data_IF_696051230143
#
_entry.id   IF_696051230143
#
_cell.length_a   1.000
_cell.length_b   1.000
_cell.length_c   1.000
_cell.angle_alpha   90.00
_cell.angle_beta   90.00
_cell.angle_gamma   90.00
#
_symmetry.space_group_name_H-M   'P 1'
#
loop_
_entity.id
_entity.type
_entity.pdbx_description
1 polymer ?
#
# COMPACT_ATOMS: atom_id res chain seq x y z
N UNK A 1 -8.38 33.77 -2.54
CA UNK A 1 -8.08 32.85 -3.48
C UNK A 1 -8.12 30.88 -3.70
N UNK A 2 -9.33 30.74 -3.10
CA UNK A 2 -9.37 29.27 -2.79
C UNK A 2 -10.16 28.38 -3.19
N UNK A 3 -11.08 28.34 -4.82
CA UNK A 3 -11.81 28.25 -4.33
C UNK A 3 -11.82 27.06 -5.66
N UNK A 4 -10.95 27.17 -6.59
CA UNK A 4 -10.94 26.34 -7.66
C UNK A 4 -9.75 25.20 -7.83
N UNK A 5 -9.59 24.54 -6.62
CA UNK A 5 -8.77 23.41 -6.51
C UNK A 5 -9.54 21.68 -6.59
N UNK A 6 -10.25 21.20 -8.04
CA UNK A 6 -10.93 20.04 -7.69
C UNK A 6 -9.78 19.41 -8.10
N UNK A 7 -10.81 17.85 -7.25
CA UNK A 7 -9.60 17.10 -7.38
C UNK A 7 -10.23 15.97 -8.46
N UNK A 8 -9.88 15.78 -9.00
CA UNK A 8 -10.53 14.40 -9.97
C UNK A 8 -9.66 14.39 -10.71
N UNK A 9 -9.35 13.20 -10.74
CA UNK A 9 -8.76 12.23 -12.08
C UNK A 9 -8.74 10.05 -11.57
N UNK A 10 -8.80 9.35 -12.75
CA UNK A 10 -8.97 7.86 -12.56
C UNK A 10 -7.64 7.76 -12.01
N UNK A 11 -7.65 6.73 -11.14
CA UNK A 11 -6.20 6.08 -10.52
C UNK A 11 -5.86 4.81 -11.30
N UNK A 12 -4.92 4.89 -11.77
CA UNK A 12 -4.19 3.99 -12.60
C UNK A 12 -3.98 2.92 -11.98
N UNK A 13 -4.43 1.56 -11.93
CA UNK A 13 -4.49 0.09 -11.72
C UNK A 13 -3.19 -0.60 -12.90
N UNK A 14 -2.18 -0.39 -12.13
CA UNK A 14 -0.86 -1.10 -13.10
C UNK A 14 -1.07 -2.60 -13.09
N UNK A 15 -1.63 -2.94 -11.88
CA UNK A 15 -2.00 -4.90 -12.09
C UNK A 15 -3.09 -5.03 -13.13
N UNK A 16 -3.75 -4.21 -13.34
CA UNK A 16 -4.84 -4.25 -13.91
C UNK A 16 -4.78 -4.45 -15.09
N UNK A 17 -3.42 -3.40 -15.76
CA UNK A 17 -2.98 -3.34 -16.85
C UNK A 17 -2.00 -4.37 -17.41
N UNK A 18 -1.33 -4.65 -16.70
CA UNK A 18 -0.32 -5.83 -16.94
C UNK A 18 -1.34 -7.41 -17.04
N UNK A 19 -2.63 -7.72 -16.07
CA UNK A 19 -3.75 -8.15 -17.12
C UNK A 19 -4.19 -8.49 -18.22
N UNK A 20 -4.61 -7.08 -18.15
CA UNK A 20 -4.77 -6.55 -19.85
C UNK A 20 -4.15 -6.88 -20.70
N UNK A 21 -2.86 -6.83 -20.58
CA UNK A 21 -2.11 -7.08 -21.31
C UNK A 21 -1.73 -8.35 -21.79
N UNK A 22 -2.00 -9.49 -20.67
CA UNK A 22 -1.50 -10.75 -20.41
C UNK A 22 -2.77 -11.49 -21.20
N UNK A 23 -4.11 -11.11 -20.98
CA UNK A 23 -5.23 -11.38 -21.85
C UNK A 23 -4.74 -11.00 -23.55
N UNK A 24 -4.24 -10.13 -24.14
CA UNK A 24 -3.91 -9.68 -24.85
C UNK A 24 -2.69 -10.50 -26.07
N UNK A 25 -2.04 -11.03 -24.86
CA UNK A 25 -1.34 -11.76 -25.14
C UNK A 25 -1.72 -13.42 -25.26
N UNK A 26 -2.57 -13.90 -24.32
CA UNK A 26 -3.42 -15.46 -24.59
C UNK A 26 -4.26 -15.62 -25.63
N UNK A 27 -4.81 -14.12 -26.05
CA UNK A 27 -5.26 -14.23 -27.79
C UNK A 27 -4.91 -14.27 -28.74
N UNK A 28 -3.84 -14.16 -28.97
CA UNK A 28 -2.60 -14.35 -29.55
C UNK A 28 -2.54 -15.37 -29.41
N UNK A 29 -1.67 -15.84 -29.01
CA UNK A 29 -1.24 -17.25 -28.41
C UNK A 29 -2.25 -18.37 -29.07
N UNK A 30 -3.78 -18.35 -28.24
CA UNK A 30 -4.91 -19.05 -28.51
C UNK A 30 -4.92 -19.18 -30.44
N UNK A 31 -4.91 -17.95 -31.19
CA UNK A 31 -5.21 -17.58 -32.27
C UNK A 31 -4.25 -18.26 -32.99
N UNK A 32 -2.78 -18.07 -32.67
CA UNK A 32 -1.82 -18.89 -33.26
C UNK A 32 -1.94 -20.39 -33.48
N UNK A 33 -2.30 -20.82 -32.02
CA UNK A 33 -2.31 -22.24 -31.83
C UNK A 33 -3.67 -23.00 -32.95
N UNK A 34 -4.91 -22.40 -32.68
CA UNK A 34 -5.80 -22.55 -33.54
C UNK A 34 -5.33 -22.69 -35.21
N UNK A 35 -4.97 -21.91 -35.54
CA UNK A 35 -4.76 -21.66 -36.83
C UNK A 35 -3.76 -23.09 -37.40
N UNK A 36 -2.98 -23.47 -36.11
CA UNK A 36 -1.81 -24.57 -36.43
C UNK A 36 -2.64 -25.78 -36.49
N UNK A 37 -3.08 -25.89 -35.70
CA UNK A 37 -4.16 -27.13 -35.20
C UNK A 37 -5.57 -27.29 -36.08
N UNK A 38 -6.39 -26.19 -36.72
CA UNK A 38 -7.39 -26.05 -37.03
C UNK A 38 -7.30 -25.75 -38.35
N UNK A 39 -6.66 -25.66 -39.95
CA UNK A 39 -6.03 -24.98 -40.84
C UNK A 39 -7.15 -25.07 -41.28
N UNK A 40 -8.46 -26.05 -41.50
CA UNK A 40 -9.87 -26.03 -42.18
C UNK A 40 -10.88 -25.67 -42.31
N UNK A 41 -11.01 -25.30 -40.60
CA UNK A 41 -11.80 -24.71 -40.01
C UNK A 41 -11.63 -23.06 -39.24
N UNK A 42 -10.42 -22.63 -39.45
CA UNK A 42 -9.84 -21.68 -39.21
C UNK A 42 -10.39 -20.35 -40.85
N UNK A 43 -11.03 -19.52 -39.99
CA UNK A 43 -10.71 -18.42 -40.98
C UNK A 43 -9.32 -17.28 -40.62
N UNK A 44 -8.39 -17.21 -41.45
CA UNK A 44 -6.82 -16.37 -41.53
C UNK A 44 -7.30 -14.98 -41.57
N UNK A 45 -7.89 -14.67 -42.02
CA UNK A 45 -8.23 -12.82 -42.22
C UNK A 45 -8.82 -12.57 -40.50
N UNK A 46 -10.11 -13.27 -40.10
CA UNK A 46 -10.47 -12.74 -38.87
C UNK A 46 -9.93 -13.26 -37.73
N UNK A 47 -8.80 -14.24 -37.47
CA UNK A 47 -7.65 -14.38 -36.83
C UNK A 47 -6.52 -13.45 -37.02
N UNK A 48 -6.03 -12.78 -37.84
CA UNK A 48 -5.07 -11.74 -38.52
C UNK A 48 -5.70 -10.23 -37.88
N UNK A 49 -7.05 -9.85 -37.71
CA UNK A 49 -7.98 -8.83 -37.67
C UNK A 49 -7.71 -8.98 -36.02
N UNK A 50 -7.95 -10.22 -34.98
CA UNK A 50 -7.83 -9.97 -34.04
C UNK A 50 -6.72 -10.04 -33.68
N UNK A 51 -5.67 -10.43 -34.03
CA UNK A 51 -4.31 -10.75 -33.60
C UNK A 51 -3.66 -9.22 -33.49
N UNK A 52 -3.87 -8.17 -34.76
CA UNK A 52 -3.49 -7.08 -35.04
C UNK A 52 -4.27 -6.05 -34.14
N UNK A 53 -5.48 -6.49 -33.96
CA UNK A 53 -5.77 -5.29 -32.72
C UNK A 53 -5.22 -5.83 -31.35
N UNK A 54 -5.58 -6.96 -31.00
CA UNK A 54 -4.55 -7.36 -29.70
C UNK A 54 -2.79 -6.78 -29.64
N UNK A 55 -2.51 -7.09 -30.61
CA UNK A 55 -1.32 -6.09 -30.72
C UNK A 55 -0.78 -4.82 -30.65
N UNK A 56 -2.08 -3.84 -31.20
CA UNK A 56 -2.09 -2.64 -30.72
C UNK A 56 -2.50 -2.58 -29.62
N UNK A 57 -3.58 -2.81 -29.28
CA UNK A 57 -3.99 -2.95 -27.22
C UNK A 57 -2.42 -2.98 -26.74
N UNK A 58 -1.96 -4.00 -26.88
CA UNK A 58 -0.82 -4.26 -26.39
C UNK A 58 0.69 -3.22 -26.57
N UNK A 59 0.66 -2.53 -27.18
CA UNK A 59 1.25 -1.14 -27.86
C UNK A 59 0.71 0.19 -26.60
N UNK A 60 -0.27 -0.37 -26.75
CA UNK A 60 -0.65 1.04 -26.30
C UNK A 60 -0.80 0.90 -24.03
N UNK A 61 -0.88 -0.62 -24.29
CA UNK A 61 -0.94 -0.66 -22.33
C UNK A 61 1.25 -0.56 -22.00
N UNK A 62 1.65 -1.38 -23.01
CA UNK A 62 2.93 -1.35 -22.79
C UNK A 62 3.75 0.36 -22.71
N UNK A 63 3.29 1.26 -22.95
CA UNK A 63 3.40 2.80 -22.70
C UNK A 63 2.77 2.98 -21.45
N UNK A 64 1.71 2.57 -21.13
CA UNK A 64 1.41 3.00 -20.19
C UNK A 64 1.91 2.18 -18.89
N UNK A 65 2.60 1.15 -19.24
CA UNK A 65 3.48 0.36 -18.24
C UNK A 65 5.10 1.03 -18.18
N UNK A 66 4.75 1.89 -18.90
CA UNK A 66 6.00 2.92 -18.95
C UNK A 66 6.02 3.62 -18.22
N UNK A 67 5.59 4.41 -17.79
CA UNK A 67 5.33 5.49 -17.18
C UNK A 67 5.31 4.72 -15.46
N UNK A 68 5.05 3.85 -15.31
CA UNK A 68 5.14 3.01 -13.86
C UNK A 68 6.09 3.28 -13.08
N UNK A 69 5.32 4.01 -12.00
CA UNK A 69 6.47 4.52 -10.79
C UNK A 69 6.87 3.21 -9.73
N UNK A 70 8.42 3.70 -9.79
CA UNK A 70 9.26 3.02 -8.80
C UNK A 70 8.45 2.11 -7.40
N UNK A 71 8.78 1.35 -7.11
CA UNK A 71 7.77 0.88 -5.50
C UNK A 71 8.38 1.48 -4.74
N UNK A 72 7.26 2.19 -3.79
CA UNK A 72 7.93 2.41 -2.19
C UNK A 72 8.71 2.29 -1.66
N UNK A 73 9.54 3.47 -1.27
CA UNK A 73 10.88 3.06 -0.56
C UNK A 73 11.01 2.77 1.23
N UNK A 74 9.99 2.49 1.59
CA UNK A 74 9.61 1.88 3.49
C UNK A 74 10.75 1.26 4.40
N UNK A 75 10.97 1.28 5.31
CA UNK A 75 11.01 2.10 5.75
C UNK A 75 12.07 3.05 4.82
N UNK A 76 12.73 4.60 5.29
CA UNK A 76 12.98 5.35 4.79
C UNK A 76 14.84 4.94 4.93
N UNK A 77 16.06 4.39 4.65
CA UNK A 77 17.23 3.92 4.54
C UNK A 77 17.85 5.03 5.14
N UNK A 78 17.82 6.59 4.87
CA UNK A 78 18.96 7.53 5.31
C UNK A 78 17.76 8.11 6.17
N UNK A 79 18.18 9.38 7.14
CA UNK A 79 17.69 10.35 7.65
C UNK A 79 16.68 11.09 7.12
N UNK A 80 15.53 11.72 7.45
CA UNK A 80 14.85 12.52 6.59
C UNK A 80 15.51 14.15 7.16
N UNK A 81 15.88 15.01 6.31
CA UNK A 81 15.63 16.64 6.33
C UNK A 81 14.73 17.13 5.66
N UNK A 82 14.55 18.16 6.53
CA UNK A 82 13.29 19.21 5.66
C UNK A 82 14.48 20.32 4.74
N UNK A 83 13.17 20.24 3.59
CA UNK A 83 13.47 21.14 2.22
C UNK A 83 12.44 22.15 2.33
N UNK A 84 12.17 23.39 1.93
CA UNK A 84 11.64 24.56 2.09
C UNK A 84 11.83 25.25 0.79
N UNK A 85 10.97 25.96 -0.13
CA UNK A 85 10.90 26.72 -1.30
C UNK A 85 9.70 26.48 -2.07
N UNK A 86 10.02 27.34 -2.94
CA UNK A 86 9.20 27.22 -4.12
C UNK A 86 8.93 26.62 -5.22
N UNK A 87 7.87 25.34 -5.63
CA UNK A 87 8.30 24.54 -6.66
C UNK A 87 8.60 25.05 -8.01
N UNK A 88 9.02 24.89 -8.97
CA UNK A 88 9.51 24.81 -9.51
C UNK A 88 8.85 24.57 -11.20
N UNK A 89 8.88 22.75 -10.65
CA UNK A 89 8.30 22.11 -11.75
C UNK A 89 7.35 21.26 -10.55
N UNK A 90 5.89 20.37 -11.11
CA UNK A 90 5.14 19.83 -10.42
C UNK A 90 4.39 18.77 -11.48
N UNK A 91 4.59 17.91 -10.86
CA UNK A 91 3.70 16.71 -11.88
C UNK A 91 3.05 15.55 -10.94
N UNK A 92 1.56 15.24 -11.28
CA UNK A 92 1.06 13.78 -10.02
C UNK A 92 0.50 13.31 -11.08
N UNK A 93 0.82 11.81 -10.73
CA UNK A 93 0.55 11.02 -11.75
C UNK A 93 -0.11 9.91 -10.38
N UNK A 94 -1.64 9.97 -10.91
CA UNK A 94 -2.71 9.38 -9.85
C UNK A 94 -2.86 7.29 -9.94
N UNK A 95 -2.40 7.04 -9.20
CA UNK A 95 -1.91 5.38 -9.09
C UNK A 95 -2.54 4.44 -8.17
N UNK A 96 -2.89 3.42 -8.38
CA UNK A 96 -3.11 2.34 -6.99
C UNK A 96 -1.79 1.95 -6.36
N UNK A 97 -1.34 2.61 -5.16
CA UNK A 97 0.27 1.95 -4.52
C UNK A 97 0.37 0.63 -3.57
N UNK A 98 1.03 0.36 -3.54
CA UNK A 98 0.49 -0.86 -2.29
C UNK A 98 2.07 -0.35 -1.30
N UNK A 99 1.33 0.09 0.14
CA UNK A 99 2.42 0.68 1.05
C UNK A 99 2.53 -0.93 2.24
N UNK A 100 2.27 -2.06 2.37
CA UNK A 100 2.30 -2.98 3.26
C UNK A 100 3.63 -3.51 3.28
N UNK A 101 3.76 -4.23 4.75
CA UNK A 101 5.63 -5.06 4.75
C UNK A 101 5.70 -6.01 3.19
N UNK A 102 5.18 -6.48 2.85
CA UNK A 102 4.98 -7.45 1.44
C UNK A 102 6.07 -6.73 0.86
N UNK A 103 6.22 -5.28 0.90
CA UNK A 103 6.00 -4.55 -0.44
C UNK A 103 7.59 -4.16 -0.29
N UNK A 104 8.09 -3.63 0.87
CA UNK A 104 9.54 -3.43 0.98
C UNK A 104 9.98 -4.28 1.70
N UNK A 105 9.51 -5.38 2.39
CA UNK A 105 10.65 -6.44 3.26
C UNK A 105 9.72 -7.92 2.90
N UNK A 106 9.41 -8.16 1.68
CA UNK A 106 9.08 -9.58 1.25
C UNK A 106 9.29 -10.69 1.65
N UNK A 107 10.86 -10.56 2.17
CA UNK A 107 11.27 -12.14 2.90
C UNK A 107 10.68 -12.11 4.08
N UNK A 108 10.59 -10.97 5.13
CA UNK A 108 9.84 -10.83 6.27
C UNK A 108 8.55 -11.80 6.53
N UNK A 109 8.06 -10.82 5.46
CA UNK A 109 6.50 -10.69 5.35
C UNK A 109 6.55 -11.99 4.96
N UNK A 110 7.44 -13.33 4.20
CA UNK A 110 6.88 -14.56 3.71
C UNK A 110 7.31 -15.68 4.60
N UNK A 111 8.13 -14.94 5.74
CA UNK A 111 8.77 -15.83 6.85
C UNK A 111 7.38 -15.57 7.84
N UNK A 112 6.55 -14.31 8.15
CA UNK A 112 5.52 -14.23 9.16
C UNK A 112 4.32 -15.12 8.43
N UNK A 113 3.83 -15.17 7.36
CA UNK A 113 3.07 -15.74 6.69
C UNK A 113 3.19 -17.32 6.82
N UNK A 114 4.22 -18.09 6.71
CA UNK A 114 4.79 -19.04 6.80
C UNK A 114 4.36 -19.16 8.48
N UNK A 115 4.86 -18.82 9.69
CA UNK A 115 4.56 -18.68 10.87
C UNK A 115 2.97 -18.56 11.39
N UNK A 116 2.33 -17.78 10.43
CA UNK A 116 1.11 -17.52 10.96
C UNK A 116 0.37 -19.15 10.29
N UNK A 117 0.53 -19.37 9.56
CA UNK A 117 0.24 -20.73 8.84
C UNK A 117 0.12 -22.34 9.55
N UNK A 118 1.62 -21.79 9.82
CA UNK A 118 1.83 -23.17 11.13
C UNK A 118 1.01 -23.36 12.50
N UNK A 119 1.01 -21.77 12.51
CA UNK A 119 0.53 -21.50 13.99
C UNK A 119 -0.93 -21.67 14.17
N UNK A 120 -1.84 -21.40 12.68
CA UNK A 120 -2.98 -21.59 12.21
C UNK A 120 -3.48 -22.93 12.74
N UNK A 121 -2.59 -24.21 11.95
CA UNK A 121 -2.52 -25.61 11.86
C UNK A 121 -2.76 -25.90 13.44
N UNK A 122 -1.59 -25.36 14.34
CA UNK A 122 -1.10 -25.77 15.72
C UNK A 122 -2.87 -25.37 16.50
N UNK A 123 -3.21 -24.15 16.16
CA UNK A 123 -4.59 -23.90 16.76
C UNK A 123 -6.07 -25.19 16.41
N UNK A 124 -5.95 -25.37 15.07
CA UNK A 124 -6.83 -26.51 14.43
C UNK A 124 -6.47 -27.94 15.50
N UNK A 125 -5.43 -27.95 16.08
CA UNK A 125 -5.20 -29.27 16.09
C UNK A 125 -5.76 -29.09 17.55
N UNK A 126 -5.90 -28.14 18.58
CA UNK A 126 -6.31 -27.70 19.42
C UNK A 126 -8.28 -27.98 20.04
N UNK A 127 -8.37 -27.83 18.75
CA UNK A 127 -9.95 -28.05 18.14
C UNK A 127 -10.13 -27.08 18.19
N UNK A 128 -9.95 -25.84 17.95
CA UNK A 128 -10.30 -24.53 17.71
C UNK A 128 -10.11 -23.94 16.64
N UNK A 129 -11.11 -24.59 15.57
CA UNK A 129 -11.04 -24.25 13.77
C UNK A 129 -11.45 -22.58 13.76
N UNK A 130 -12.38 -22.06 14.20
CA UNK A 130 -12.37 -20.54 14.40
C UNK A 130 -10.97 -19.99 13.90
N UNK A 131 -10.37 -19.94 15.00
CA UNK A 131 -9.45 -19.37 15.63
C UNK A 131 -7.84 -19.70 14.88
N UNK A 132 -7.81 -21.14 14.47
CA UNK A 132 -7.46 -21.75 13.39
C UNK A 132 -7.31 -21.07 11.62
N UNK A 133 -8.61 -20.59 11.47
CA UNK A 133 -9.22 -20.30 10.10
C UNK A 133 -8.63 -18.57 10.06
N UNK A 134 -8.52 -17.63 11.42
CA UNK A 134 -8.45 -16.56 11.17
C UNK A 134 -7.04 -16.13 11.32
N UNK A 135 -6.01 -17.45 12.29
CA UNK A 135 -4.72 -17.18 12.43
C UNK A 135 -3.79 -18.28 10.81
N UNK A 136 -4.31 -18.73 10.55
CA UNK A 136 -3.49 -19.25 8.89
C UNK A 136 -4.20 -18.44 8.10
N UNK A 137 -5.44 -17.68 7.98
CA UNK A 137 -5.60 -17.08 6.53
C UNK A 137 -4.27 -16.21 5.78
N UNK A 138 -3.59 -16.44 4.73
CA UNK A 138 -3.52 -15.21 3.91
C UNK A 138 -3.69 -13.53 4.00
N UNK A 139 -2.76 -12.82 4.47
CA UNK A 139 -3.21 -11.18 3.90
C UNK A 139 -3.49 -11.03 2.68
N UNK A 140 -4.71 -9.94 2.89
CA UNK A 140 -5.10 -9.47 1.44
C UNK A 140 -4.06 -8.41 1.16
N UNK A 141 -3.61 -8.57 0.14
CA UNK A 141 -2.82 -7.55 -0.53
C UNK A 141 -3.56 -6.23 -0.08
N UNK A 142 -2.93 -5.05 0.69
CA UNK A 142 -3.54 -3.92 0.69
C UNK A 142 -3.13 -2.41 -0.23
N UNK A 143 -4.10 -2.14 -1.20
CA UNK A 143 -3.89 -1.52 -1.69
C UNK A 143 -4.90 0.31 -1.84
N UNK A 144 -3.95 1.37 -1.82
CA UNK A 144 -4.24 2.82 -1.61
C UNK A 144 -3.74 3.31 -2.69
N UNK A 145 -5.29 4.27 -3.29
CA UNK A 145 -5.44 5.31 -4.53
C UNK A 145 -4.53 6.78 -3.66
N UNK A 146 -3.56 6.87 -4.31
CA UNK A 146 -2.11 7.65 -4.00
C UNK A 146 -1.67 8.19 -5.25
N UNK A 147 -0.97 9.08 -4.98
CA UNK A 147 -0.47 10.16 -5.88
C UNK A 147 1.17 9.82 -5.81
N UNK A 148 1.77 9.40 -6.95
CA UNK A 148 3.03 9.50 -6.96
C UNK A 148 3.52 10.83 -7.88
N UNK A 149 4.17 11.61 -6.98
CA UNK A 149 4.54 13.16 -7.67
C UNK A 149 6.45 13.14 -7.78
N UNK A 150 6.63 14.02 -8.96
CA UNK A 150 7.47 14.48 -9.26
C UNK A 150 7.44 16.00 -9.47
N UNK A 151 8.75 16.35 -9.55
CA UNK A 151 9.24 18.20 -9.38
C UNK A 151 10.37 18.29 -9.33
N UNK A 152 10.03 19.58 -9.20
CA UNK A 152 12.10 20.34 -8.95
C UNK A 152 11.37 21.34 -7.65
N UNK A 153 12.27 21.52 -7.15
CA UNK A 153 12.52 22.32 -5.91
C UNK A 153 13.89 22.86 -5.47
N UNK A 154 14.53 24.28 -5.54
CA UNK A 154 16.02 24.64 -5.34
C UNK A 154 16.77 24.20 -6.52
N UNK A 155 16.52 23.51 -7.41
CA UNK A 155 17.04 23.46 -8.31
C UNK A 155 17.66 21.62 -8.37
N UNK A 156 16.42 21.00 -7.57
CA UNK A 156 16.95 19.49 -7.49
C UNK A 156 15.65 19.22 -7.81
N UNK A 157 15.77 17.86 -8.32
CA UNK A 157 14.92 17.05 -9.11
C UNK A 157 14.15 15.85 -7.37
N UNK A 158 13.00 16.09 -7.36
CA UNK A 158 12.45 14.93 -6.67
C UNK A 158 11.70 13.97 -6.80
N UNK A 159 10.94 13.13 -6.50
CA UNK A 159 10.44 12.37 -7.00
C UNK A 159 9.78 11.33 -5.27
N UNK A 160 8.09 10.90 -5.02
CA UNK A 160 7.97 10.36 -4.05
C UNK A 160 6.34 10.08 -3.94
N UNK A 161 5.97 8.85 -3.30
CA UNK A 161 5.06 8.35 -3.21
C UNK A 161 3.94 9.46 -2.11
N UNK A 162 2.93 10.32 -2.30
CA UNK A 162 2.23 10.64 -1.61
C UNK A 162 0.91 9.83 -1.37
N UNK A 163 0.07 10.60 -0.35
CA UNK A 163 -1.61 10.32 -0.22
C UNK A 163 -2.22 11.51 -1.21
N UNK A 164 -3.50 11.68 -1.34
CA UNK A 164 -4.02 12.89 -2.16
C UNK A 164 -3.51 14.22 -1.55
N UNK A 165 -2.59 15.01 -2.60
CA UNK A 165 -1.78 15.95 -2.90
C UNK A 165 -2.41 17.17 -3.67
N UNK A 166 -2.91 18.46 -2.97
CA UNK A 166 -3.42 19.55 -3.56
C UNK A 166 -1.99 21.09 -4.11
N UNK A 167 -1.15 20.43 -3.61
CA UNK A 167 0.09 21.53 -4.26
C UNK A 167 0.15 21.56 -5.77
N UNK A 168 0.91 22.92 -5.99
CA UNK A 168 0.87 23.24 -7.60
C UNK A 168 2.14 23.79 -7.64
N UNK A 169 2.64 24.13 -8.96
CA UNK A 169 3.25 24.71 -9.78
C UNK A 169 3.82 26.00 -9.13
N UNK A 170 4.67 26.44 -8.44
CA UNK A 170 4.65 28.25 -7.34
C UNK A 170 4.20 28.35 -5.81
N UNK A 171 3.39 27.15 -5.90
CA UNK A 171 3.40 26.90 -4.07
C UNK A 171 4.92 27.19 -3.36
N UNK A 172 4.78 27.43 -2.48
CA UNK A 172 5.48 27.68 -1.19
C UNK A 172 5.69 26.40 -0.25
N UNK A 173 6.21 25.16 -0.18
CA UNK A 173 6.06 24.18 0.55
C UNK A 173 7.25 23.28 0.84
N UNK A 174 7.02 23.06 2.29
CA UNK A 174 8.22 22.29 3.09
C UNK A 174 8.02 20.85 2.95
N UNK A 175 9.15 20.35 2.42
CA UNK A 175 9.21 19.15 2.62
C UNK A 175 9.70 17.91 3.24
N UNK A 176 9.60 16.67 3.77
CA UNK A 176 10.18 15.73 4.64
C UNK A 176 11.18 14.83 3.23
N UNK A 177 11.96 15.19 3.34
CA UNK A 177 12.65 14.18 2.24
C UNK A 177 13.85 13.45 2.57
N UNK A 178 14.37 12.52 1.77
CA UNK A 178 15.45 11.53 1.68
C UNK A 178 16.22 12.16 0.38
N UNK A 179 17.95 12.22 0.71
CA UNK A 179 18.54 12.57 0.08
C UNK A 179 19.45 11.48 -0.73
N UNK A 180 19.35 11.36 -2.30
CA UNK A 180 20.15 10.65 -3.44
C UNK A 180 21.04 11.68 -3.95
N UNK A 181 21.96 10.99 -4.72
CA UNK A 181 22.93 11.65 -5.07
C UNK A 181 22.53 12.84 -5.83
N UNK A 182 21.43 12.71 -7.13
CA UNK A 182 21.19 14.11 -7.71
C UNK A 182 19.42 13.86 -7.26
N UNK A 183 18.93 13.29 -6.46
CA UNK A 183 17.60 13.67 -6.59
C UNK A 183 17.01 13.88 -5.24
N UNK A 184 15.55 13.77 -4.98
CA UNK A 184 14.81 13.40 -3.92
C UNK A 184 14.21 12.83 -3.89
N UNK A 185 13.68 11.38 -2.38
CA UNK A 185 12.97 11.13 -2.24
C UNK A 185 12.30 11.66 -1.60
N UNK A 186 10.75 11.69 -1.46
CA UNK A 186 9.84 12.85 -0.44
C UNK A 186 8.70 12.11 0.25
N UNK A 187 8.80 12.33 1.65
CA UNK A 187 7.50 11.53 1.85
C UNK A 187 6.27 11.95 2.59
N UNK A 188 6.52 13.59 2.86
CA UNK A 188 5.64 14.27 3.29
C UNK A 188 6.42 15.51 2.51
N UNK A 189 4.77 16.55 2.30
CA UNK A 189 4.86 17.86 1.78
C UNK A 189 3.75 18.23 2.52
N UNK A 190 4.31 19.62 3.19
CA UNK A 190 3.47 20.72 3.99
C UNK A 190 3.33 21.61 2.51
N UNK A 191 2.01 22.00 2.84
CA UNK A 191 1.62 23.58 1.78
C UNK A 191 1.17 24.21 3.06
N UNK A 192 2.36 25.28 3.66
CA UNK A 192 2.04 26.45 5.15
C UNK A 192 0.67 26.84 4.67
N UNK A 193 0.51 27.96 3.56
CA UNK A 193 -0.65 28.71 3.28
C UNK A 193 -2.17 27.98 3.18
N UNK A 194 -2.17 26.72 3.53
CA UNK A 194 -3.61 25.97 3.40
C UNK A 194 -3.23 25.23 4.56
N UNK A 195 -2.52 25.16 5.47
CA UNK A 195 -2.15 24.49 6.77
C UNK A 195 -2.79 22.69 6.63
N UNK A 196 -2.01 22.85 5.14
CA UNK A 196 -2.12 21.16 4.85
C UNK A 196 -0.76 19.97 4.93
N UNK A 197 -0.94 18.66 5.75
CA UNK A 197 0.27 18.06 5.34
C UNK A 197 0.00 16.85 4.47
N UNK A 198 0.31 16.46 3.42
CA UNK A 198 0.21 15.09 2.52
C UNK A 198 1.26 14.29 2.89
N UNK A 199 1.21 12.84 3.60
CA UNK A 199 2.25 12.01 4.16
C UNK A 199 1.82 10.90 2.98
N UNK A 200 2.87 10.00 2.56
CA UNK A 200 2.87 8.46 2.11
C UNK A 200 1.86 8.07 3.23
N UNK A 201 1.00 7.16 2.22
CA UNK A 201 0.23 5.75 2.91
C UNK A 201 1.08 5.51 4.33
N UNK A 202 0.13 4.68 5.64
CA UNK A 202 0.03 4.05 6.11
C UNK A 202 1.47 4.99 7.18
N UNK A 203 2.58 5.60 6.64
CA UNK A 203 3.65 6.34 7.60
C UNK A 203 2.71 7.40 8.36
N UNK A 204 1.72 6.86 9.43
CA UNK A 204 1.24 7.97 10.17
C UNK A 204 1.52 8.30 11.31
N UNK A 205 2.77 7.12 12.07
CA UNK A 205 3.57 7.40 13.52
C UNK A 205 4.93 7.11 12.84
N UNK A 206 5.30 7.73 14.03
CA UNK A 206 6.70 6.98 14.01
C UNK A 206 7.38 5.84 14.96
N UNK A 207 8.41 5.15 15.08
CA UNK A 207 8.22 4.27 16.03
C UNK A 207 7.95 3.99 17.33
N UNK A 208 7.96 5.35 18.33
CA UNK A 208 8.02 5.96 19.28
C UNK A 208 6.33 5.85 19.83
N UNK A 209 5.51 6.35 18.57
CA UNK A 209 4.23 6.34 19.10
C UNK A 209 3.36 4.98 18.91
N UNK A 210 3.90 3.79 18.01
CA UNK A 210 3.42 2.97 18.21
C UNK A 210 3.57 2.23 18.99
N UNK A 211 5.00 1.82 19.70
CA UNK A 211 5.20 1.32 21.01
C UNK A 211 4.44 2.19 22.36
N UNK A 212 4.81 3.50 22.19
CA UNK A 212 3.46 3.86 23.71
C UNK A 212 2.28 3.54 23.22
N UNK A 213 1.45 3.31 22.03
CA UNK A 213 0.27 2.81 22.18
C UNK A 213 0.02 1.15 22.43
N UNK A 214 1.06 0.78 22.07
CA UNK A 214 1.01 -1.07 22.14
C UNK A 214 1.01 -1.14 23.90
N UNK A 215 2.18 -0.64 24.33
CA UNK A 215 1.96 -0.86 26.03
C UNK A 215 1.28 0.06 26.49
N UNK A 216 0.51 1.42 25.89
CA UNK A 216 -0.71 1.48 27.07
C UNK A 216 -2.40 0.84 26.72
N UNK A 217 -2.28 0.26 25.72
CA UNK A 217 -2.99 -0.45 25.47
C UNK A 217 -3.37 -2.36 26.10
N UNK A 218 -1.99 -2.68 26.18
CA UNK A 218 -1.67 -4.00 27.10
C UNK A 218 -1.57 -3.32 28.32
N UNK A 219 -1.40 -2.50 28.88
CA UNK A 219 -1.53 -1.66 30.52
C UNK A 219 -2.96 -2.00 30.79
N UNK A 220 -4.03 -1.72 30.31
CA UNK A 220 -5.28 -1.48 29.93
C UNK A 220 -6.08 -3.10 30.32
N UNK A 221 -6.04 -4.00 29.31
CA UNK A 221 -6.56 -5.05 29.55
C UNK A 221 -5.47 -6.07 30.78
N UNK A 222 -4.18 -5.57 31.02
CA UNK A 222 -3.59 -6.56 32.06
C UNK A 222 -4.34 -6.33 33.57
N UNK A 223 -4.95 -4.62 33.90
CA UNK A 223 -5.19 -4.14 34.46
C UNK A 223 -6.76 -4.68 34.72
N UNK A 224 -7.69 -4.74 33.85
CA UNK A 224 -8.71 -5.59 34.04
C UNK A 224 -8.54 -6.84 33.95
N UNK A 225 -7.68 -7.84 33.48
CA UNK A 225 -7.69 -9.10 34.37
C UNK A 225 -7.31 -8.95 35.49
N UNK A 226 -6.65 -8.36 35.89
CA UNK A 226 -6.36 -8.13 37.41
C UNK A 226 -7.28 -7.94 38.18
N UNK A 227 -8.09 -6.64 37.80
CA UNK A 227 -9.15 -6.51 38.08
C UNK A 227 -10.30 -7.64 38.85
N UNK A 228 -10.29 -8.22 37.40
CA UNK A 228 -11.90 -9.17 37.28
C UNK A 228 -11.34 -10.53 38.51
N UNK A 229 -9.91 -10.81 38.24
CA UNK A 229 -9.27 -11.92 39.07
C UNK A 229 -9.05 -11.61 40.56
N UNK A 230 -9.11 -10.28 41.38
CA UNK A 230 -9.30 -9.52 42.38
C UNK A 230 -10.77 -10.10 42.77
N UNK A 231 -11.96 -9.33 42.02
CA UNK A 231 -13.49 -9.66 42.11
C UNK A 231 -13.95 -11.34 42.51
N UNK A 232 -12.79 -12.12 41.66
CA UNK A 232 -13.46 -13.53 41.79
C UNK A 232 -12.81 -13.94 43.06
N UNK A 233 -11.38 -13.54 43.65
CA UNK A 233 -10.88 -13.87 44.95
C UNK A 233 -11.79 -13.25 46.01
N UNK A 234 -11.83 -12.13 45.92
CA UNK A 234 -12.35 -11.34 46.98
C UNK A 234 -14.31 -11.22 47.14
N UNK A 235 -14.64 -11.97 46.35
CA UNK A 235 -16.43 -11.74 46.19
C UNK A 235 -16.30 -12.99 47.31
N UNK A 236 -16.01 -14.19 47.12
CA UNK A 236 -16.12 -15.52 48.03
C UNK A 236 -15.85 -15.33 49.47
N UNK A 237 -14.48 -14.33 49.81
CA UNK A 237 -14.22 -14.09 50.96
C UNK A 237 -14.98 -13.50 51.79
N UNK A 238 -15.47 -12.36 51.07
CA UNK A 238 -16.19 -11.45 51.91
C UNK A 238 -17.83 -12.49 51.68
N UNK A 239 -17.56 -13.14 51.09
CA UNK A 239 -19.45 -14.02 51.22
C UNK A 239 -19.57 -15.23 52.68
N UNK A 240 -18.00 -15.79 53.03
CA UNK A 240 -17.47 -16.50 53.72
C UNK A 240 -17.40 -15.63 55.00
N UNK A 241 -17.19 -14.72 55.17
CA UNK A 241 -17.04 -13.86 56.20
C UNK A 241 -18.33 -13.63 56.87
N UNK A 242 -19.06 -13.10 56.50
CA UNK A 242 -20.15 -12.78 56.40
C UNK A 242 -21.32 -13.70 57.07
N UNK A 243 -20.96 -14.93 56.91
CA UNK A 243 -22.06 -16.23 57.26
C UNK A 243 -21.25 -16.95 58.54
N UNK A 244 -19.97 -16.02 58.45
CA UNK A 244 -19.30 -16.73 60.13
C UNK A 244 -19.95 -16.43 61.27
N UNK A 245 -20.32 -14.56 61.36
CA UNK A 245 -20.37 -13.93 62.19
C UNK A 245 -21.82 -13.86 62.23
#
# INVERSE_FOLDING_TARGET
MTKDRKFSGEFIAFDEIRRKKSHCETIIEVNNKWAVEHPDECDPLKLERENEQASAEITQLDAILATEPPPPELPPRQPLFKVSGMLEEFSVQKVIGYFTDREYDPEAFAHQESRNQVGGLLVAMTGNTAGAAVTGQSQVRMSDASDFVRGKINGVSFSGWLGKTNVKVGDFVEMAVMGREEHYVVYAIALPELRTITMTPYCRHGREIDVFYEYRSGIFLIGGFFTVLLLFVFLPLSHFLLRIF
#
